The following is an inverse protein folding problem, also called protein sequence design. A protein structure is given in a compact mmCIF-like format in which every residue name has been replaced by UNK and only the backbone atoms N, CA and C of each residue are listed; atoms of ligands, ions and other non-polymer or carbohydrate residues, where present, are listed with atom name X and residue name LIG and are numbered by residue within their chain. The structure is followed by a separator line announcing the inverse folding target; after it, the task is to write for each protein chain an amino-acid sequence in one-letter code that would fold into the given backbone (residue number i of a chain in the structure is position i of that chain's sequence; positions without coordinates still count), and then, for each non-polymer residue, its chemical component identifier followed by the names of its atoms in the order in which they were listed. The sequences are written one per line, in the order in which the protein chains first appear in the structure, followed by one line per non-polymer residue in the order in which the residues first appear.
data_IF_915982793728
#
_entry.id   IF_915982793728
#
_cell.length_a   1.000
_cell.length_b   1.000
_cell.length_c   1.000
_cell.angle_alpha   90.00
_cell.angle_beta   90.00
_cell.angle_gamma   90.00
#
_symmetry.space_group_name_H-M   'P 1'
#
loop_
_entity.id
_entity.type
_entity.pdbx_description
1 polymer ?
#
# COMPACT_ATOMS: atom_id res chain seq x y z
N UNK A 1 0.23 0.01 33.72
CA UNK A 1 -0.06 0.46 32.39
C UNK A 1 -0.59 2.28 32.62
N UNK A 2 0.36 3.42 32.67
CA UNK A 2 -0.42 4.72 33.17
C UNK A 2 -1.30 4.76 31.67
N UNK A 3 -2.23 5.79 31.95
CA UNK A 3 -3.47 6.53 30.68
C UNK A 3 -2.51 6.63 29.46
N UNK A 4 -1.46 7.79 30.08
CA UNK A 4 -0.81 7.68 28.56
C UNK A 4 0.09 7.10 27.89
N UNK A 5 0.57 5.90 28.50
CA UNK A 5 1.07 4.46 27.86
C UNK A 5 -0.32 4.00 26.97
N UNK A 6 -1.23 3.79 27.77
CA UNK A 6 -2.41 3.56 26.87
C UNK A 6 -2.75 3.66 25.83
N UNK A 7 -2.86 5.32 25.56
CA UNK A 7 -3.41 6.36 24.48
C UNK A 7 -1.84 6.10 23.32
N UNK A 8 -0.69 5.64 23.99
CA UNK A 8 0.18 5.68 23.08
C UNK A 8 0.00 4.63 22.25
N UNK A 9 -0.03 3.36 23.34
CA UNK A 9 0.19 1.96 22.76
C UNK A 9 -1.25 2.05 21.50
N UNK A 10 -2.40 2.49 22.27
CA UNK A 10 -3.64 2.83 20.93
C UNK A 10 -3.29 3.67 20.00
N UNK A 11 -2.50 4.23 19.65
CA UNK A 11 -2.36 5.07 18.80
C UNK A 11 -1.21 4.02 17.57
N UNK A 12 0.00 3.61 18.27
CA UNK A 12 0.83 2.41 17.49
C UNK A 12 0.38 1.06 17.29
N UNK A 13 -0.73 0.78 17.78
CA UNK A 13 -1.64 -0.73 17.49
C UNK A 13 -2.46 -0.23 15.92
N UNK A 14 -3.30 0.92 16.26
CA UNK A 14 -4.21 1.14 15.30
C UNK A 14 -3.47 1.49 13.80
N UNK A 15 -2.39 1.94 13.96
CA UNK A 15 -1.52 2.54 13.41
C UNK A 15 -1.03 0.99 12.35
N UNK A 16 -0.44 -0.36 13.11
CA UNK A 16 0.10 -0.93 12.54
C UNK A 16 -1.53 -2.15 11.84
N UNK A 17 -2.54 -1.87 12.83
CA UNK A 17 -3.67 -2.41 11.98
C UNK A 17 -4.31 -1.99 10.30
N UNK A 18 -4.11 -0.56 10.73
CA UNK A 18 -4.34 -0.03 9.23
C UNK A 18 -3.42 0.04 8.13
N UNK A 19 -2.05 -0.44 8.78
CA UNK A 19 -1.19 -0.57 7.41
C UNK A 19 -1.07 -1.84 6.89
N UNK A 20 -1.57 -3.24 7.81
CA UNK A 20 -1.40 -4.10 7.36
C UNK A 20 -2.78 -4.97 6.82
N UNK A 21 -3.89 -4.42 7.27
CA UNK A 21 -5.07 -4.17 6.13
C UNK A 21 -4.83 -3.55 5.09
N UNK A 22 -4.42 -2.90 4.50
CA UNK A 22 -4.21 -2.01 3.20
C UNK A 22 -3.42 -2.86 2.79
N UNK A 23 -2.32 -3.78 3.20
CA UNK A 23 -0.75 -4.65 2.40
C UNK A 23 -1.79 -5.79 2.31
N UNK A 24 -2.22 -5.99 3.17
CA UNK A 24 -3.32 -7.62 2.98
C UNK A 24 -4.09 -7.21 1.72
N UNK A 25 -5.10 -6.50 1.79
CA UNK A 25 -5.80 -5.85 0.37
C UNK A 25 -5.54 -5.93 -1.15
N UNK A 26 -3.63 -5.02 -0.86
CA UNK A 26 -2.89 -5.50 -2.05
C UNK A 26 -2.13 -6.54 -2.42
N UNK A 27 -2.11 -7.44 -1.20
CA UNK A 27 -1.57 -8.62 -1.75
C UNK A 27 -2.49 -9.95 -2.37
N UNK A 28 -3.50 -9.77 -1.65
CA UNK A 28 -4.70 -10.62 -2.14
C UNK A 28 -4.95 -9.88 -3.62
N UNK A 29 -5.37 -8.39 -3.91
CA UNK A 29 -5.34 -7.81 -5.78
C UNK A 29 -3.96 -8.77 -6.58
N UNK A 30 -2.80 -8.71 -5.89
CA UNK A 30 -1.86 -9.24 -6.70
C UNK A 30 -1.82 -10.39 -6.96
N UNK A 31 -2.04 -11.27 -5.83
CA UNK A 31 -2.01 -12.91 -5.88
C UNK A 31 -3.38 -13.37 -7.14
N UNK A 32 -4.51 -12.37 -7.15
CA UNK A 32 -5.60 -12.97 -7.87
C UNK A 32 -4.74 -12.49 -9.38
N UNK A 33 -4.38 -11.45 -9.68
CA UNK A 33 -3.86 -10.99 -11.38
C UNK A 33 -2.81 -11.61 -11.84
N UNK A 34 -1.98 -12.49 -10.16
CA UNK A 34 -1.04 -13.67 -10.64
C UNK A 34 -1.49 -14.63 -11.48
N UNK A 35 -2.49 -15.00 -10.02
CA UNK A 35 -3.18 -16.04 -10.80
C UNK A 35 -3.82 -16.35 -11.87
N UNK A 36 -4.61 -15.15 -12.27
CA UNK A 36 -5.05 -15.14 -13.89
C UNK A 36 -4.18 -15.13 -15.06
N UNK A 37 -2.85 -14.11 -14.98
CA UNK A 37 -1.89 -14.33 -15.68
C UNK A 37 -1.09 -15.84 -15.81
N UNK A 38 -1.12 -16.39 -14.63
CA UNK A 38 -0.30 -17.87 -15.13
C UNK A 38 -1.39 -18.82 -15.37
N UNK A 39 -2.47 -18.64 -15.38
CA UNK A 39 -3.33 -19.15 -16.02
C UNK A 39 -3.96 -19.61 -17.30
N UNK A 40 -4.18 -18.05 -17.97
CA UNK A 40 -4.44 -17.40 -19.10
C UNK A 40 -3.92 -16.66 -19.74
N UNK A 41 -3.10 -16.19 -19.39
CA UNK A 41 -2.06 -15.32 -20.03
C UNK A 41 -2.88 -14.14 -19.80
N UNK A 42 -4.10 -14.14 -19.37
CA UNK A 42 -4.59 -12.71 -19.25
C UNK A 42 -4.09 -11.13 -18.35
N UNK A 43 -3.68 -10.23 -19.30
CA UNK A 43 -3.50 -8.69 -18.98
C UNK A 43 -4.26 -7.95 -18.51
N UNK A 44 -4.79 -8.29 -17.34
CA UNK A 44 -5.81 -7.25 -16.93
C UNK A 44 -4.94 -5.89 -16.44
N UNK A 45 -5.86 -4.84 -16.08
CA UNK A 45 -5.66 -3.39 -15.24
C UNK A 45 -4.86 -3.37 -14.42
N UNK A 46 -4.76 -4.45 -13.07
CA UNK A 46 -3.77 -4.51 -12.64
C UNK A 46 -2.15 -4.39 -13.56
N UNK A 47 -2.09 -5.99 -14.39
CA UNK A 47 -1.04 -5.77 -14.74
C UNK A 47 -0.62 -4.95 -16.20
N UNK A 48 -1.65 -4.02 -16.10
CA UNK A 48 -1.03 -2.97 -16.87
C UNK A 48 -0.93 -1.70 -16.48
N UNK A 49 -0.89 -1.56 -14.76
CA UNK A 49 -0.57 -0.59 -14.42
C UNK A 49 0.68 -1.19 -13.37
N UNK A 50 0.90 -2.26 -12.84
CA UNK A 50 1.92 -2.52 -12.66
C UNK A 50 3.14 -2.67 -13.66
N UNK A 51 3.00 -2.82 -14.81
CA UNK A 51 3.72 -2.77 -16.06
C UNK A 51 4.34 -0.93 -15.94
N UNK A 52 3.66 -0.23 -16.23
CA UNK A 52 3.39 1.14 -16.38
C UNK A 52 4.54 1.92 -15.13
N UNK A 53 4.23 1.22 -13.81
CA UNK A 53 5.31 1.57 -13.11
C UNK A 53 6.45 0.77 -12.28
N UNK A 54 6.66 0.03 -13.72
CA UNK A 54 7.75 -1.13 -13.49
C UNK A 54 9.32 -0.04 -14.33
N UNK A 55 10.14 0.16 -13.28
CA UNK A 55 11.32 0.72 -13.74
C UNK A 55 11.72 0.19 -14.45
N UNK A 56 11.97 -1.00 -14.92
CA UNK A 56 12.54 -1.94 -16.34
C UNK A 56 11.66 -1.76 -17.75
N UNK A 57 12.47 -0.98 -18.26
CA UNK A 57 12.11 -1.23 -19.37
C UNK A 57 13.20 -1.53 -20.63
N UNK A 58 12.08 -3.02 -21.14
CA UNK A 58 12.81 -4.43 -22.05
C UNK A 58 13.14 -3.13 -23.34
N UNK A 59 13.97 -3.99 -24.18
CA UNK A 59 13.99 -3.11 -25.50
C UNK A 59 13.54 -4.59 -26.31
N UNK A 60 12.88 -4.30 -27.23
CA UNK A 60 12.96 -5.67 -28.52
C UNK A 60 14.16 -5.94 -28.94
N UNK A 61 14.37 -7.58 -29.15
CA UNK A 61 15.42 -7.83 -29.58
C UNK A 61 15.94 -7.57 -31.27
N UNK A 62 16.80 -6.63 -31.39
CA UNK A 62 17.53 -6.84 -32.59
C UNK A 62 17.62 -8.23 -33.81
N UNK A 63 17.46 -9.28 -32.89
CA UNK A 63 17.43 -10.21 -34.11
C UNK A 63 16.87 -11.81 -33.00
N UNK A 64 16.59 -12.30 -33.39
CA UNK A 64 16.16 -13.72 -33.41
C UNK A 64 17.12 -14.94 -32.82
N UNK A 65 18.32 -14.74 -33.57
CA UNK A 65 19.20 -15.78 -33.78
C UNK A 65 20.22 -15.59 -32.95
N UNK A 66 20.37 -14.48 -31.74
CA UNK A 66 21.43 -13.66 -31.05
C UNK A 66 21.26 -14.15 -29.63
N UNK A 67 19.88 -14.57 -29.43
CA UNK A 67 19.46 -14.66 -28.31
C UNK A 67 19.52 -16.23 -27.13
N UNK A 68 20.21 -16.35 -26.91
CA UNK A 68 20.21 -17.40 -25.68
C UNK A 68 19.27 -16.61 -24.21
N UNK A 69 17.96 -16.61 -24.01
CA UNK A 69 17.34 -16.96 -23.14
C UNK A 69 17.72 -16.22 -21.46
N UNK A 70 16.95 -14.88 -21.65
CA UNK A 70 16.80 -14.37 -19.70
C UNK A 70 15.45 -13.35 -19.79
N UNK A 71 14.99 -13.03 -20.88
CA UNK A 71 13.48 -11.86 -20.21
C UNK A 71 12.38 -12.63 -20.95
N UNK A 72 11.85 -13.64 -21.21
CA UNK A 72 10.22 -13.71 -21.46
C UNK A 72 9.48 -12.97 -20.86
N UNK A 73 8.49 -12.49 -21.54
CA UNK A 73 7.19 -11.60 -20.90
C UNK A 73 6.83 -12.25 -19.58
N UNK A 74 6.71 -13.53 -19.79
CA UNK A 74 6.68 -14.32 -18.08
C UNK A 74 7.72 -13.71 -17.13
N UNK A 75 8.58 -14.10 -17.31
CA UNK A 75 9.77 -13.51 -16.47
C UNK A 75 9.79 -12.69 -15.85
N UNK A 76 9.74 -11.09 -16.94
CA UNK A 76 9.21 -9.78 -17.12
C UNK A 76 7.86 -9.42 -15.44
N UNK A 77 7.18 -9.98 -16.37
CA UNK A 77 5.55 -10.28 -15.47
C UNK A 77 5.93 -10.23 -13.74
N UNK A 78 6.34 -11.83 -13.67
CA UNK A 78 6.73 -12.31 -12.40
C UNK A 78 8.16 -11.38 -11.56
N UNK A 79 8.83 -11.16 -12.49
CA UNK A 79 9.46 -9.70 -11.94
C UNK A 79 8.73 -8.73 -11.22
N UNK A 80 8.09 -8.10 -11.97
CA UNK A 80 6.87 -6.89 -11.86
C UNK A 80 6.16 -6.97 -10.06
N UNK A 81 5.40 -8.42 -10.39
CA UNK A 81 5.15 -8.70 -9.25
C UNK A 81 5.42 -8.91 -7.55
N UNK A 82 6.98 -9.76 -8.07
CA UNK A 82 7.78 -9.97 -7.22
C UNK A 82 8.42 -8.53 -6.29
N UNK A 83 8.63 -7.68 -7.16
CA UNK A 83 9.32 -6.45 -6.48
C UNK A 83 7.25 -5.67 -5.99
N UNK A 84 6.92 -5.94 -6.19
CA UNK A 84 5.42 -5.21 -5.76
C UNK A 84 4.96 -5.78 -4.41
N UNK A 85 5.39 -7.21 -4.51
CA UNK A 85 5.29 -7.74 -3.22
C UNK A 85 5.81 -7.53 -2.08
N UNK A 86 6.88 -7.38 -3.15
CA UNK A 86 8.46 -7.20 -1.42
C UNK A 86 8.09 -5.37 -0.71
N UNK A 87 7.40 -4.34 -1.33
CA UNK A 87 7.50 -3.35 -1.56
C UNK A 87 5.80 -3.19 -0.17
N UNK A 88 4.57 -4.48 -0.70
CA UNK A 88 3.78 -4.57 0.17
C UNK A 88 4.05 -5.10 1.67
N UNK A 89 4.88 -6.29 1.62
CA UNK A 89 5.43 -7.44 2.80
C UNK A 89 7.01 -6.77 3.87
N UNK A 90 7.55 -5.45 2.66
CA UNK A 90 8.71 -6.10 3.40
C UNK A 90 8.87 -4.03 3.33
N UNK A 91 8.77 -3.24 2.39
CA UNK A 91 9.47 -2.31 2.49
C UNK A 91 8.30 -1.11 2.40
N UNK A 92 7.06 -1.36 2.54
CA UNK A 92 6.11 -0.30 3.45
C UNK A 92 6.22 -0.16 4.59
N UNK A 93 6.00 1.23 5.51
CA UNK A 93 6.13 1.72 6.49
C UNK A 93 5.89 2.65 6.66
N UNK A 94 4.15 2.85 6.90
CA UNK A 94 3.10 3.81 7.09
C UNK A 94 2.35 4.00 5.92
N UNK A 95 1.21 4.61 6.83
CA UNK A 95 -0.14 4.90 5.82
C UNK A 95 -0.41 6.75 5.40
N UNK A 96 1.03 7.22 5.52
CA UNK A 96 0.58 8.61 4.82
C UNK A 96 0.37 8.29 3.10
N UNK A 97 -0.03 9.45 2.59
CA UNK A 97 -0.25 9.55 1.26
C UNK A 97 0.84 9.43 0.21
N UNK A 98 2.17 9.11 0.53
CA UNK A 98 3.21 8.63 -0.03
C UNK A 98 3.30 7.46 -0.19
N UNK A 99 2.96 6.63 0.77
CA UNK A 99 2.82 5.20 1.32
C UNK A 99 2.04 4.95 0.25
N UNK A 100 0.80 5.11 0.35
CA UNK A 100 -0.60 4.74 -0.42
C UNK A 100 -0.63 4.81 -1.29
N UNK A 101 0.16 5.90 -2.33
CA UNK A 101 0.28 5.75 -3.60
C UNK A 101 0.94 4.87 -4.44
N UNK A 102 2.45 5.70 -3.71
CA UNK A 102 3.02 4.31 -3.64
C UNK A 102 2.90 2.55 -4.01
N UNK A 103 1.70 2.11 -2.92
CA UNK A 103 1.34 0.81 -2.92
C UNK A 103 0.56 0.22 -3.74
N UNK A 104 -0.64 1.58 -3.80
CA UNK A 104 -1.90 1.38 -4.87
C UNK A 104 -2.15 1.39 -6.02
N UNK A 105 -1.32 2.51 -6.90
CA UNK A 105 -1.45 2.99 -8.08
C UNK A 105 -1.06 1.66 -9.18
N UNK A 106 0.05 1.29 -8.20
CA UNK A 106 0.58 0.30 -8.79
C UNK A 106 -0.05 -1.13 -9.20
N UNK A 107 -1.30 -1.19 -8.87
CA UNK A 107 -2.12 -2.65 -8.80
C UNK A 107 -2.92 -1.82 -9.19
N UNK A 108 -3.71 -0.55 -9.41
CA UNK A 108 -4.66 0.02 -10.53
C UNK A 108 -5.46 0.86 -9.85
N UNK A 109 -5.54 1.61 -8.52
CA UNK A 109 -5.78 2.48 -8.53
C UNK A 109 -5.86 3.58 -9.19
N UNK A 110 -6.63 4.30 -9.02
CA UNK A 110 -6.32 6.34 -9.94
C UNK A 110 -6.06 7.30 -9.20
N UNK A 111 -5.62 7.72 -9.05
CA UNK A 111 -5.51 9.63 -8.24
C UNK A 111 -6.65 9.68 -8.12
N UNK A 112 -7.76 10.17 -9.33
CA UNK A 112 -9.36 9.89 -8.31
C UNK A 112 -9.94 9.22 -7.64
N UNK A 113 -9.59 8.04 -7.32
CA UNK A 113 -10.15 7.24 -6.26
C UNK A 113 -9.80 7.21 -4.77
N UNK A 114 -8.71 8.55 -4.71
CA UNK A 114 -8.53 9.27 -3.72
C UNK A 114 -8.89 10.22 -3.03
N UNK A 115 -9.55 10.18 -2.07
CA UNK A 115 -10.37 11.84 -1.34
C UNK A 115 -9.50 12.52 -0.50
N UNK A 116 -9.13 13.73 -1.27
CA UNK A 116 -8.05 14.34 -0.72
C UNK A 116 -7.66 15.01 0.47
N UNK A 117 -9.00 15.10 1.09
CA UNK A 117 -9.24 15.62 2.94
C UNK A 117 -9.15 14.12 3.79
N UNK A 118 -9.44 13.19 2.99
CA UNK A 118 -9.28 11.80 4.01
C UNK A 118 -7.35 11.37 3.29
N UNK A 119 -6.73 12.37 2.26
CA UNK A 119 -5.31 11.50 2.19
C UNK A 119 -4.71 12.70 3.68
N UNK A 120 -5.34 13.55 3.72
CA UNK A 120 -4.95 14.82 4.58
C UNK A 120 -4.83 14.34 6.26
N UNK A 121 -5.89 13.75 6.72
CA UNK A 121 -5.61 12.94 7.83
C UNK A 121 -5.05 11.73 7.61
N UNK A 122 -4.73 10.79 6.97
CA UNK A 122 -3.91 9.60 6.79
C UNK A 122 -2.40 10.19 7.09
N UNK A 123 -2.16 11.30 6.28
CA UNK A 123 -1.03 12.33 6.53
C UNK A 123 -0.52 12.55 8.38
N UNK A 124 -2.01 13.15 8.93
CA UNK A 124 -1.86 13.77 10.03
C UNK A 124 -1.46 12.29 11.03
N UNK A 125 -2.39 11.13 10.71
CA UNK A 125 -2.43 10.18 11.42
C UNK A 125 -0.69 9.75 11.32
N UNK A 126 0.08 9.53 10.41
CA UNK A 126 1.29 8.87 9.91
C UNK A 126 1.63 9.69 11.06
N UNK A 127 1.98 11.06 11.03
CA UNK A 127 2.81 11.64 11.72
C UNK A 127 2.54 11.80 13.29
N UNK A 128 1.00 11.42 13.78
CA UNK A 128 1.15 11.27 15.01
C UNK A 128 1.92 10.13 15.57
N UNK A 129 2.12 8.92 15.04
CA UNK A 129 2.57 7.32 15.48
C UNK A 129 4.12 7.84 15.25
N UNK A 130 4.68 8.52 14.34
CA UNK A 130 6.04 9.13 14.06
C UNK A 130 6.23 9.52 15.54
N UNK A 131 5.57 10.86 15.95
CA UNK A 131 5.83 11.53 16.81
C UNK A 131 5.76 10.40 18.51
N UNK A 132 4.79 9.80 18.53
CA UNK A 132 4.63 8.68 20.00
C UNK A 132 5.54 8.18 19.78
N UNK A 133 6.28 7.12 18.74
CA UNK A 133 7.36 6.29 18.77
C UNK A 133 8.43 6.61 18.81
N UNK A 134 8.81 7.73 17.96
CA UNK A 134 10.04 8.34 18.18
C UNK A 134 10.29 9.28 19.66
N UNK A 135 9.34 9.66 20.19
CA UNK A 135 10.01 10.49 21.54
C UNK A 135 9.67 9.33 23.01
N UNK A 136 10.60 9.03 22.91
CA UNK A 136 10.96 8.08 24.09
C UNK A 136 10.33 9.37 25.34
N UNK A 137 9.18 7.99 26.41
CA UNK A 137 8.69 8.70 27.51
C UNK A 137 9.35 10.15 28.28
N UNK A 138 10.18 10.75 28.14
CA UNK A 138 11.01 12.02 28.73
C UNK A 138 10.92 12.88 27.88
N UNK A 139 10.35 13.29 27.31
CA UNK A 139 9.84 14.58 26.51
C UNK A 139 8.66 15.34 25.82
N UNK A 140 7.76 14.36 25.79
CA UNK A 140 5.86 15.32 26.49
C UNK A 140 5.36 15.74 27.09
N UNK A 141 5.79 17.02 27.14
CA UNK A 141 4.79 17.35 28.05
C UNK A 141 3.58 17.64 28.36
N UNK A 142 2.75 17.27 27.10
CA UNK A 142 1.54 17.09 26.78
C UNK A 142 1.32 15.65 25.89
N UNK A 143 0.95 14.28 26.49
CA UNK A 143 0.21 13.19 26.46
C UNK A 143 -0.65 13.38 25.15
N UNK A 144 -0.74 12.69 24.16
CA UNK A 144 -1.95 12.38 23.51
C UNK A 144 -3.38 12.76 23.69
N UNK A 145 -4.32 13.51 23.71
CA UNK A 145 -6.14 13.27 23.93
C UNK A 145 -6.73 11.85 23.33
N UNK A 146 -7.11 11.41 23.91
CA UNK A 146 -7.48 9.99 24.23
C UNK A 146 -8.49 9.76 23.15
N UNK A 147 -9.58 11.03 23.34
CA UNK A 147 -10.50 11.85 22.35
C UNK A 147 -10.43 12.32 20.94
N UNK A 148 -9.34 12.97 20.58
CA UNK A 148 -8.70 12.88 19.62
C UNK A 148 -8.56 12.10 18.80
N UNK A 149 -7.56 11.13 19.90
CA UNK A 149 -6.74 9.71 18.99
C UNK A 149 -7.72 8.75 18.68
N UNK A 150 -9.20 8.80 19.07
CA UNK A 150 -9.89 8.15 18.88
C UNK A 150 -10.79 8.78 18.18
N UNK A 151 -10.78 9.72 17.65
CA UNK A 151 -11.80 10.63 16.77
C UNK A 151 -10.79 10.15 15.17
N UNK A 152 -9.50 10.66 15.65
CA UNK A 152 -8.85 10.64 14.56
C UNK A 152 -8.99 8.65 13.76
N UNK A 153 -9.06 8.07 14.51
CA UNK A 153 -9.03 6.59 13.93
C UNK A 153 -9.95 6.10 13.24
N UNK A 154 -11.55 7.23 13.90
CA UNK A 154 -12.50 6.58 13.10
C UNK A 154 -12.95 7.86 11.66
N UNK A 155 -12.08 8.92 12.07
CA UNK A 155 -11.93 9.19 10.28
C UNK A 155 -10.91 8.63 9.20
N UNK A 156 -9.88 8.06 9.61
CA UNK A 156 -8.91 7.45 8.92
C UNK A 156 -10.17 6.58 8.20
N UNK A 157 -10.93 5.57 9.22
CA UNK A 157 -12.22 3.97 9.11
C UNK A 157 -12.82 4.30 8.07
N UNK A 158 -13.61 5.57 7.75
CA UNK A 158 -14.53 6.53 7.39
C UNK A 158 -14.35 6.15 5.89
N UNK A 159 -12.98 6.99 5.41
CA UNK A 159 -12.55 7.04 4.40
C UNK A 159 -11.53 5.82 3.40
N UNK A 160 -11.39 4.68 4.38
CA UNK A 160 -10.67 3.46 4.44
C UNK A 160 -12.07 2.43 3.68
N UNK A 161 -13.64 2.71 4.05
CA UNK A 161 -14.73 2.60 3.85
C UNK A 161 -15.02 2.72 2.26
N UNK A 162 -14.34 3.97 1.89
CA UNK A 162 -14.89 4.35 0.55
C UNK A 162 -13.46 3.47 -0.50
N UNK A 163 -12.48 3.71 0.18
CA UNK A 163 -11.37 2.78 -0.85
C UNK A 163 -11.88 1.07 -0.86
N UNK A 164 -12.75 0.76 0.13
CA UNK A 164 -12.99 -1.03 0.00
C UNK A 164 -13.32 -0.90 -1.09
N UNK A 165 -14.65 -0.03 -1.86
CA UNK A 165 -15.24 -0.13 -2.97
C UNK A 165 -14.35 -0.32 -4.14
N UNK A 166 -13.42 0.75 -4.17
CA UNK A 166 -12.04 0.65 -5.28
C UNK A 166 -11.44 -0.75 -4.96
N UNK A 167 -11.28 -1.53 -4.08
CA UNK A 167 -10.60 -2.81 -4.13
C UNK A 167 -11.61 -3.79 -4.58
N UNK A 168 -12.56 -3.76 -4.58
CA UNK A 168 -13.73 -4.65 -5.14
C UNK A 168 -13.95 -4.68 -6.45
N UNK A 169 -13.93 -3.07 -6.36
CA UNK A 169 -13.65 -2.94 -8.46
C UNK A 169 -12.83 -3.34 -8.67
N UNK A 170 -10.53 -3.52 -8.36
CA UNK A 170 -10.18 -3.73 -8.80
C UNK A 170 -10.14 -5.10 -9.06
N UNK A 171 -10.56 -5.72 -7.69
CA UNK A 171 -10.36 -7.42 -7.67
C UNK A 171 -11.32 -8.35 -8.29
N UNK A 172 -12.38 -7.35 -9.40
CA UNK A 172 -13.20 -8.28 -10.07
C UNK A 172 -12.94 -8.16 -11.13
N UNK A 173 -11.91 -7.26 -11.53
CA UNK A 173 -11.06 -7.50 -12.96
C UNK A 173 -10.31 -8.10 -13.43
#
# INVERSE_FOLDING_TARGET
MDEYDQVRAFIVLSHAEVEEYIEAMCLDILQKAEARWTSSGFAGACIAALMLYNDKQTKPPKSLALQAQKDTVDEIVKSAFQKHRRLAERDNHGVKETNLLRLLLPIGFKESDFDGIWLGVMNSFGANRGMVAHRSASRVHNPPDPTISRRQVQDVLDGLLLLESVFARIKRR
#
